data_IF_117988248940
#
_entry.id   IF_117988248940
#
_cell.length_a   1.000
_cell.length_b   1.000
_cell.length_c   1.000
_cell.angle_alpha   90.00
_cell.angle_beta   90.00
_cell.angle_gamma   90.00
#
_symmetry.space_group_name_H-M   'P 1'
#
loop_
_entity.id
_entity.type
_entity.pdbx_description
1 polymer ?
#
# COMPACT_ATOMS: atom_id res chain seq x y z
N UNK A 1 -91.35 42.57 -47.85
CA UNK A 1 -90.63 40.89 -48.58
C UNK A 1 -89.47 41.26 -48.08
N UNK A 2 -88.61 42.53 -48.82
CA UNK A 2 -87.28 42.56 -49.22
C UNK A 2 -86.55 43.04 -48.14
N UNK A 3 -86.95 43.01 -46.35
CA UNK A 3 -86.12 43.00 -45.29
C UNK A 3 -86.23 41.78 -44.59
N UNK A 4 -87.01 40.97 -45.17
CA UNK A 4 -86.85 39.28 -44.50
C UNK A 4 -85.83 38.48 -44.87
N UNK A 5 -85.53 38.91 -45.91
CA UNK A 5 -84.83 38.05 -47.27
C UNK A 5 -83.53 38.40 -46.62
N UNK A 6 -83.21 39.76 -46.37
CA UNK A 6 -81.83 40.18 -46.23
C UNK A 6 -81.42 39.75 -44.70
N UNK A 7 -82.30 39.17 -44.10
CA UNK A 7 -82.09 38.87 -42.75
C UNK A 7 -81.73 37.78 -42.62
N UNK A 8 -82.62 36.89 -43.10
CA UNK A 8 -82.15 35.70 -43.23
C UNK A 8 -80.96 35.54 -43.88
N UNK A 9 -81.01 35.77 -45.19
CA UNK A 9 -79.46 35.82 -45.54
C UNK A 9 -77.98 36.48 -45.00
N UNK A 10 -78.44 37.42 -44.12
CA UNK A 10 -77.50 37.59 -42.95
C UNK A 10 -77.55 36.49 -41.81
N UNK A 11 -78.23 35.95 -41.39
CA UNK A 11 -78.34 34.94 -40.49
C UNK A 11 -77.84 33.92 -41.02
N UNK A 12 -78.17 33.33 -42.32
CA UNK A 12 -77.26 31.99 -42.73
C UNK A 12 -75.85 32.57 -42.95
N UNK A 13 -75.60 33.45 -43.35
CA UNK A 13 -73.87 33.68 -43.61
C UNK A 13 -72.99 33.70 -42.43
N UNK A 14 -74.33 34.25 -41.13
CA UNK A 14 -72.93 34.06 -39.53
C UNK A 14 -73.64 32.69 -39.18
N UNK A 15 -74.53 31.81 -39.67
CA UNK A 15 -74.44 30.62 -38.80
C UNK A 15 -73.38 29.79 -39.58
N UNK A 16 -72.75 30.00 -41.08
CA UNK A 16 -71.83 29.49 -41.28
C UNK A 16 -70.48 29.63 -41.13
N UNK A 17 -70.42 31.16 -40.77
CA UNK A 17 -69.38 31.18 -40.18
C UNK A 17 -68.94 30.96 -38.79
N UNK A 18 -70.12 30.70 -38.30
CA UNK A 18 -69.79 29.71 -36.85
C UNK A 18 -70.06 28.63 -36.68
N UNK A 19 -70.08 27.41 -37.49
CA UNK A 19 -70.12 26.41 -38.01
C UNK A 19 -68.16 26.06 -38.63
N UNK A 20 -68.21 27.03 -39.38
CA UNK A 20 -66.50 26.83 -39.78
C UNK A 20 -65.59 26.97 -38.26
N UNK A 21 -65.63 28.39 -37.61
CA UNK A 21 -64.95 28.51 -35.98
C UNK A 21 -65.17 27.27 -35.50
N UNK A 22 -66.59 26.49 -35.23
CA UNK A 22 -66.39 25.66 -34.76
C UNK A 22 -65.52 24.68 -34.99
N UNK A 23 -65.16 24.58 -36.14
CA UNK A 23 -64.38 23.35 -37.61
C UNK A 23 -63.50 23.71 -36.88
N UNK A 24 -62.45 24.82 -36.97
CA UNK A 24 -61.11 25.50 -36.57
C UNK A 24 -61.17 24.67 -35.34
N UNK A 25 -61.97 25.52 -34.02
CA UNK A 25 -61.93 25.06 -32.74
C UNK A 25 -61.77 23.58 -32.21
N UNK A 26 -62.82 22.90 -33.16
CA UNK A 26 -62.65 21.15 -32.92
C UNK A 26 -61.36 20.88 -33.40
N UNK A 27 -60.39 21.13 -34.40
CA UNK A 27 -59.26 20.88 -35.24
C UNK A 27 -58.50 21.44 -34.12
N UNK A 28 -58.06 22.64 -33.63
CA UNK A 28 -56.91 22.84 -32.96
C UNK A 28 -56.88 22.35 -31.57
N UNK A 29 -58.46 21.59 -30.77
CA UNK A 29 -58.49 20.70 -29.94
C UNK A 29 -58.15 19.53 -29.66
N UNK A 30 -58.52 18.65 -31.08
CA UNK A 30 -58.35 17.63 -31.50
C UNK A 30 -56.42 17.52 -31.86
N UNK A 31 -55.68 18.57 -32.48
CA UNK A 31 -54.34 18.09 -32.58
C UNK A 31 -53.39 18.92 -31.59
N UNK A 32 -53.71 19.68 -30.77
CA UNK A 32 -53.16 20.07 -30.08
C UNK A 32 -53.11 19.89 -28.65
N UNK A 33 -54.05 19.23 -28.01
CA UNK A 33 -54.29 18.47 -26.93
C UNK A 33 -52.88 16.82 -26.88
N UNK A 34 -53.42 16.04 -27.59
CA UNK A 34 -52.21 15.00 -27.84
C UNK A 34 -51.11 15.47 -27.91
N UNK A 35 -50.49 16.10 -29.09
CA UNK A 35 -49.21 16.88 -28.88
C UNK A 35 -48.86 17.65 -27.83
N UNK A 36 -49.36 18.31 -27.00
CA UNK A 36 -49.26 18.95 -25.67
C UNK A 36 -49.04 17.79 -24.33
N UNK A 37 -49.87 16.54 -24.90
CA UNK A 37 -49.37 15.52 -23.61
C UNK A 37 -48.42 15.10 -24.05
N UNK A 38 -48.01 14.51 -25.19
CA UNK A 38 -46.92 13.68 -25.49
C UNK A 38 -45.48 14.55 -25.36
N UNK A 39 -45.92 15.87 -25.58
CA UNK A 39 -44.66 16.99 -24.95
C UNK A 39 -44.10 16.83 -23.53
N UNK A 40 -45.21 16.80 -22.44
CA UNK A 40 -45.43 16.75 -21.34
C UNK A 40 -44.80 15.36 -20.98
N UNK A 41 -44.96 13.88 -21.85
CA UNK A 41 -44.28 13.10 -21.36
C UNK A 41 -43.12 12.61 -21.62
N UNK A 42 -42.43 13.70 -22.43
CA UNK A 42 -41.22 13.78 -23.14
C UNK A 42 -40.30 14.57 -22.14
N UNK A 43 -40.61 15.39 -21.60
CA UNK A 43 -40.52 16.43 -20.42
C UNK A 43 -40.45 15.75 -19.47
N UNK A 44 -41.31 15.06 -18.81
CA UNK A 44 -41.06 14.20 -17.72
C UNK A 44 -39.88 12.87 -17.66
N UNK A 45 -39.97 12.04 -19.12
CA UNK A 45 -38.54 11.52 -19.44
C UNK A 45 -37.30 12.25 -19.03
N UNK A 46 -37.13 13.08 -19.29
CA UNK A 46 -35.89 14.11 -19.47
C UNK A 46 -35.77 14.36 -18.01
N UNK A 47 -37.08 14.87 -17.42
CA UNK A 47 -36.50 15.32 -15.92
C UNK A 47 -35.76 14.06 -15.25
N UNK A 48 -36.73 12.59 -15.25
CA UNK A 48 -36.29 11.60 -14.90
C UNK A 48 -34.76 11.15 -15.38
N UNK A 49 -34.60 11.37 -16.20
CA UNK A 49 -33.12 11.19 -17.27
C UNK A 49 -32.18 11.96 -16.42
N UNK A 50 -32.79 13.16 -16.02
CA UNK A 50 -31.35 13.97 -15.56
C UNK A 50 -31.12 13.97 -13.97
N UNK A 51 -32.64 13.76 -13.33
CA UNK A 51 -32.22 13.46 -12.06
C UNK A 51 -31.70 12.23 -11.73
N UNK A 52 -31.19 11.30 -12.30
CA UNK A 52 -30.63 10.07 -12.35
C UNK A 52 -29.16 10.02 -12.69
N UNK A 53 -29.04 11.16 -13.51
CA UNK A 53 -27.63 11.44 -13.84
C UNK A 53 -27.19 12.16 -12.83
N UNK A 54 -28.28 13.41 -12.22
CA UNK A 54 -27.31 13.73 -11.13
C UNK A 54 -27.03 13.08 -9.87
N UNK A 55 -28.04 11.85 -9.65
CA UNK A 55 -27.79 11.03 -8.16
C UNK A 55 -25.94 10.21 -8.83
N UNK A 56 -26.26 9.81 -10.40
CA UNK A 56 -24.71 9.59 -10.37
C UNK A 56 -23.45 10.09 -9.71
N UNK A 57 -23.86 11.98 -10.20
CA UNK A 57 -22.94 12.63 -10.11
C UNK A 57 -22.39 12.67 -9.04
N UNK A 58 -23.10 12.76 -7.92
CA UNK A 58 -23.50 13.03 -6.70
C UNK A 58 -22.77 11.41 -5.74
N UNK A 59 -23.06 10.47 -6.39
CA UNK A 59 -21.91 9.30 -5.91
C UNK A 59 -20.84 9.26 -5.83
N UNK A 60 -20.18 9.65 -7.24
CA UNK A 60 -19.14 9.82 -8.31
C UNK A 60 -18.28 10.72 -7.63
N UNK A 61 -18.80 11.74 -7.06
CA UNK A 61 -17.82 12.80 -6.42
C UNK A 61 -17.64 12.34 -5.08
N UNK A 62 -18.36 11.70 -4.11
CA UNK A 62 -18.22 11.30 -3.28
C UNK A 62 -17.54 10.39 -3.12
N UNK A 63 -17.16 9.37 -4.24
CA UNK A 63 -16.69 8.27 -4.49
C UNK A 63 -14.96 9.05 -4.28
N UNK A 64 -14.82 10.35 -4.97
CA UNK A 64 -13.67 11.06 -5.52
C UNK A 64 -13.10 11.58 -4.70
N UNK A 65 -13.99 12.04 -3.69
CA UNK A 65 -13.50 13.00 -1.96
C UNK A 65 -13.00 11.91 -1.29
N UNK A 66 -13.44 10.43 -0.75
CA UNK A 66 -13.16 9.64 -0.34
C UNK A 66 -11.74 8.83 -0.89
N UNK A 67 -11.35 8.72 -2.39
CA UNK A 67 -10.00 8.01 -2.80
C UNK A 67 -8.79 9.12 -2.67
N UNK A 68 -9.34 10.60 -2.28
CA UNK A 68 -8.15 12.07 -1.60
C UNK A 68 -8.01 11.51 -0.59
N UNK A 69 -8.91 11.24 0.20
CA UNK A 69 -9.17 10.85 0.92
C UNK A 69 -7.86 10.19 1.37
N UNK A 70 -8.27 9.05 0.98
CA UNK A 70 -7.23 7.50 1.24
C UNK A 70 -5.91 7.89 0.45
N UNK A 71 -5.64 8.09 -0.24
CA UNK A 71 -4.24 8.87 -0.86
C UNK A 71 -3.84 10.17 0.36
N UNK A 72 -4.47 10.79 0.52
CA UNK A 72 -3.45 11.52 1.41
C UNK A 72 -2.98 10.70 3.04
N UNK A 73 -3.55 9.69 3.31
CA UNK A 73 -3.51 9.13 4.39
C UNK A 73 -2.14 8.11 4.22
N UNK A 74 -2.29 7.77 3.10
CA UNK A 74 -1.38 6.81 2.32
C UNK A 74 0.24 7.43 2.54
N UNK A 75 0.13 8.70 1.49
CA UNK A 75 0.96 9.69 1.16
C UNK A 75 1.78 9.81 2.94
N UNK A 76 0.98 9.92 4.06
CA UNK A 76 1.20 10.30 5.03
C UNK A 76 1.88 9.02 5.62
N UNK A 77 1.61 7.95 5.70
CA UNK A 77 1.78 6.49 6.12
C UNK A 77 3.38 6.64 5.57
N UNK A 78 3.61 6.61 4.20
CA UNK A 78 4.89 6.50 3.81
C UNK A 78 5.61 7.66 3.98
N UNK A 79 5.49 8.72 4.27
CA UNK A 79 5.91 9.61 4.90
C UNK A 79 7.05 9.90 6.08
N UNK A 80 5.79 8.56 7.16
CA UNK A 80 6.27 8.24 8.24
C UNK A 80 6.89 7.15 8.70
N UNK A 81 6.80 6.72 7.53
CA UNK A 81 7.60 5.03 7.31
C UNK A 81 9.49 5.53 7.33
N UNK A 82 9.03 6.20 6.39
CA UNK A 82 10.64 6.74 5.42
C UNK A 82 11.68 7.73 6.84
N UNK A 83 10.63 8.48 7.17
CA UNK A 83 11.38 8.84 8.65
C UNK A 83 11.45 7.76 9.98
N UNK A 84 10.56 7.00 9.99
CA UNK A 84 10.88 5.74 11.04
C UNK A 84 12.22 4.85 10.70
N UNK A 85 12.81 4.54 9.51
CA UNK A 85 13.30 4.10 8.54
C UNK A 85 14.85 4.83 8.75
N UNK A 86 14.77 5.96 8.44
CA UNK A 86 15.97 6.74 8.85
C UNK A 86 16.97 7.08 9.87
N UNK A 87 15.64 6.75 11.18
CA UNK A 87 16.42 7.28 11.97
C UNK A 87 16.38 6.18 13.32
N UNK A 88 15.96 4.62 12.23
CA UNK A 88 16.53 3.05 13.16
C UNK A 88 18.19 3.69 13.35
N UNK A 89 19.16 3.89 12.55
CA UNK A 89 20.71 3.85 12.78
C UNK A 89 20.80 5.24 14.06
N UNK A 90 20.34 5.78 14.17
CA UNK A 90 20.78 6.79 15.02
C UNK A 90 19.79 6.50 16.34
N UNK A 91 18.58 6.06 16.69
CA UNK A 91 18.26 5.65 18.43
C UNK A 91 18.24 4.18 18.28
N UNK A 92 18.73 3.23 17.83
CA UNK A 92 19.31 2.02 18.31
C UNK A 92 20.45 1.39 18.45
N UNK A 93 20.72 1.12 19.63
CA UNK A 93 22.31 1.04 19.42
C UNK A 93 22.66 -0.10 19.26
N UNK A 94 21.73 -1.20 19.72
CA UNK A 94 22.33 -2.25 19.36
C UNK A 94 21.74 -3.24 18.39
N UNK A 95 22.33 -4.28 17.33
CA UNK A 95 22.12 -5.22 16.39
C UNK A 95 20.54 -6.02 16.70
N UNK A 96 20.06 -6.17 17.83
CA UNK A 96 18.74 -6.40 17.85
C UNK A 96 17.83 -5.52 18.61
N UNK A 97 18.54 -4.55 18.95
CA UNK A 97 16.71 -3.17 18.57
C UNK A 97 16.56 -2.99 17.42
N UNK A 98 17.84 -2.89 16.25
CA UNK A 98 17.60 -2.66 15.12
C UNK A 98 16.53 -3.26 14.69
N UNK A 99 17.05 -4.70 14.46
CA UNK A 99 16.54 -5.67 13.78
C UNK A 99 14.85 -5.54 14.11
N UNK A 100 14.82 -5.49 15.53
CA UNK A 100 13.30 -5.55 16.08
C UNK A 100 12.45 -4.42 15.30
N UNK A 101 12.89 -2.97 15.02
CA UNK A 101 12.62 -1.85 14.62
C UNK A 101 12.55 -1.77 12.94
N UNK A 102 13.08 -2.96 12.17
CA UNK A 102 12.81 -2.77 11.14
C UNK A 102 11.85 -3.98 10.45
N UNK A 103 11.58 -4.93 12.06
CA UNK A 103 10.14 -5.27 11.69
C UNK A 103 8.94 -4.75 12.06
N UNK A 104 8.88 -3.79 12.86
CA UNK A 104 7.70 -3.32 13.08
C UNK A 104 7.29 -2.37 11.76
N UNK A 105 8.57 -1.52 11.19
CA UNK A 105 8.51 -0.89 9.92
C UNK A 105 7.99 -1.68 9.05
N UNK A 106 8.37 -2.95 8.69
CA UNK A 106 7.55 -3.59 7.69
C UNK A 106 6.24 -4.04 8.02
N UNK A 107 5.82 -4.41 9.28
CA UNK A 107 4.57 -4.66 9.53
C UNK A 107 4.02 -3.10 8.85
N UNK A 108 4.18 -2.21 9.24
CA UNK A 108 3.84 -0.54 8.95
C UNK A 108 3.54 -0.42 7.60
N UNK A 109 4.54 -1.30 6.45
CA UNK A 109 4.76 -1.20 5.18
C UNK A 109 3.09 -1.89 5.00
N UNK A 110 3.02 -3.50 5.18
CA UNK A 110 2.24 -4.14 5.11
C UNK A 110 0.69 -3.61 5.06
N UNK A 111 0.44 -2.80 6.03
CA UNK A 111 -1.03 -2.06 6.91
C UNK A 111 -1.09 -0.82 5.51
N UNK A 112 0.21 -0.09 4.89
CA UNK A 112 0.00 0.68 4.05
C UNK A 112 -0.41 0.10 2.74
N UNK A 113 0.15 -1.29 2.32
CA UNK A 113 0.00 -2.06 1.18
C UNK A 113 -1.40 -2.39 1.09
N UNK A 114 -1.84 -2.71 2.05
CA UNK A 114 -3.83 -3.13 2.15
C UNK A 114 -4.39 -1.58 2.48
N UNK A 115 -4.41 -0.44 2.54
CA UNK A 115 -4.84 0.56 1.99
C UNK A 115 -4.96 1.29 0.88
N UNK A 116 -3.19 0.74 0.47
CA UNK A 116 -3.07 0.60 -1.16
C UNK A 116 -3.79 -0.29 -2.07
N UNK A 117 -4.26 -1.00 -1.59
CA UNK A 117 -5.08 -2.07 -2.16
C UNK A 117 -6.46 -1.56 -2.25
N UNK A 118 -6.94 -0.75 -0.99
CA UNK A 118 -8.24 -0.30 -0.52
C UNK A 118 -8.97 0.39 -1.84
N UNK A 119 -7.47 1.81 -1.70
CA UNK A 119 -7.08 2.48 -2.54
C UNK A 119 -7.62 2.35 -4.26
N UNK A 120 -6.91 1.66 -4.35
CA UNK A 120 -7.08 1.00 -5.82
C UNK A 120 -8.23 0.35 -6.34
N UNK A 121 -8.95 -0.01 -5.30
CA UNK A 121 -10.54 -0.73 -5.82
C UNK A 121 -11.03 0.38 -6.21
N UNK A 122 -11.36 1.33 -5.10
CA UNK A 122 -11.94 2.56 -5.47
C UNK A 122 -11.28 3.57 -6.50
N UNK A 123 -9.69 3.29 -6.68
CA UNK A 123 -9.61 4.42 -8.00
C UNK A 123 -10.31 3.48 -9.45
N UNK A 124 -10.36 2.00 -9.19
CA UNK A 124 -11.11 1.17 -10.70
C UNK A 124 -12.48 1.42 -10.54
N UNK A 125 -13.37 1.57 -9.43
CA UNK A 125 -14.75 2.00 -9.74
C UNK A 125 -14.70 3.82 -10.47
N UNK A 126 -14.05 4.70 -9.90
CA UNK A 126 -13.83 5.99 -10.33
C UNK A 126 -13.37 5.91 -11.95
N UNK A 127 -12.23 5.67 -11.96
CA UNK A 127 -12.12 4.77 -13.74
C UNK A 127 -12.95 4.49 -14.41
N UNK A 128 -13.91 3.51 -14.08
CA UNK A 128 -14.88 2.81 -14.78
C UNK A 128 -16.11 3.89 -15.32
N UNK A 129 -16.51 4.60 -14.27
CA UNK A 129 -17.56 5.69 -14.69
C UNK A 129 -17.01 7.15 -15.00
N UNK A 130 -15.28 7.39 -14.95
CA UNK A 130 -15.16 8.54 -14.94
C UNK A 130 -14.41 8.78 -16.84
N UNK A 131 -14.02 9.86 -16.73
CA UNK A 131 -13.02 10.34 -18.01
C UNK A 131 -12.08 9.28 -17.93
N UNK A 132 -11.53 9.39 -19.29
CA UNK A 132 -9.77 8.59 -19.49
C UNK A 132 -8.73 9.63 -18.97
N UNK A 133 -8.66 10.67 -18.74
CA UNK A 133 -8.08 11.62 -18.12
C UNK A 133 -7.81 11.64 -16.36
N UNK A 134 -9.35 11.43 -15.79
CA UNK A 134 -9.14 10.81 -14.78
C UNK A 134 -8.85 9.39 -14.51
N UNK A 135 -9.36 8.39 -15.53
CA UNK A 135 -8.45 6.65 -15.20
C UNK A 135 -7.10 7.24 -15.55
N UNK A 136 -6.46 7.78 -16.12
CA UNK A 136 -4.97 7.90 -16.36
C UNK A 136 -4.49 8.31 -14.94
N UNK A 137 -4.90 9.67 -14.61
CA UNK A 137 -4.03 10.56 -13.46
C UNK A 137 -4.30 9.18 -12.28
N UNK A 138 -5.65 8.59 -11.71
CA UNK A 138 -5.80 8.18 -10.96
C UNK A 138 -4.77 6.62 -10.56
N UNK A 139 -4.53 6.32 -11.72
CA UNK A 139 -3.58 4.84 -12.20
C UNK A 139 -2.45 5.53 -11.88
N UNK A 140 -1.82 6.39 -12.25
CA UNK A 140 -0.62 6.97 -12.34
C UNK A 140 0.16 7.15 -10.73
N UNK A 141 -1.18 7.77 -10.13
CA UNK A 141 -0.84 8.04 -8.87
C UNK A 141 -1.11 6.63 -8.04
N UNK A 142 -1.98 5.71 -8.30
CA UNK A 142 -1.73 4.56 -7.64
C UNK A 142 -0.47 3.85 -7.73
N UNK A 143 0.18 3.86 -8.99
CA UNK A 143 1.64 3.26 -9.37
C UNK A 143 2.35 3.69 -8.76
N UNK A 144 2.95 5.25 -8.73
CA UNK A 144 3.56 5.99 -8.29
C UNK A 144 3.74 5.66 -6.50
N UNK A 145 2.69 5.66 -6.07
CA UNK A 145 2.58 5.07 -4.68
C UNK A 145 3.09 3.58 -3.90
N UNK A 146 2.63 2.63 -4.98
CA UNK A 146 3.38 1.14 -5.26
C UNK A 146 4.79 0.98 -5.56
N UNK A 147 4.90 1.78 -6.85
CA UNK A 147 6.78 1.96 -6.63
C UNK A 147 7.27 2.65 -5.42
N UNK A 148 7.18 3.72 -4.70
CA UNK A 148 7.52 3.88 -3.47
C UNK A 148 7.87 3.32 -2.46
N UNK A 149 6.30 2.54 -2.08
CA UNK A 149 6.40 1.42 -1.15
C UNK A 149 7.30 0.28 -1.78
N UNK A 150 7.43 -0.63 -3.01
CA UNK A 150 8.11 -1.61 -2.75
C UNK A 150 9.22 -1.20 -2.94
N UNK A 151 9.98 0.30 -3.06
CA UNK A 151 11.51 0.79 -3.26
C UNK A 151 11.99 0.49 -1.69
N UNK A 152 11.27 1.20 -0.75
CA UNK A 152 11.35 1.48 0.60
C UNK A 152 11.53 0.14 0.84
N UNK A 153 10.48 -0.75 1.06
CA UNK A 153 10.20 -2.11 1.13
C UNK A 153 11.43 -3.11 1.10
N UNK A 154 12.35 -3.20 -0.40
CA UNK A 154 13.49 -3.67 -0.73
C UNK A 154 14.55 -3.18 0.34
N UNK A 155 14.88 -1.87 0.31
CA UNK A 155 15.50 -0.95 1.06
C UNK A 155 15.68 -1.71 2.68
N UNK A 156 14.69 -1.81 2.75
CA UNK A 156 14.41 -2.33 4.27
C UNK A 156 15.09 -3.24 4.85
N UNK A 157 14.68 -4.57 3.45
CA UNK A 157 14.69 -5.82 3.42
C UNK A 157 16.18 -6.29 3.56
N UNK A 158 17.06 -4.69 2.48
CA UNK A 158 18.37 -5.17 2.33
C UNK A 158 19.27 -5.11 3.60
N UNK A 159 18.62 -3.83 4.34
CA UNK A 159 19.69 -3.38 6.08
C UNK A 159 19.16 -4.46 6.84
N UNK A 160 18.31 -4.85 6.42
CA UNK A 160 17.79 -5.91 7.83
C UNK A 160 18.82 -7.68 7.42
N UNK A 161 18.66 -7.53 6.60
CA UNK A 161 19.62 -8.89 5.90
C UNK A 161 21.33 -8.77 6.53
N UNK A 162 21.66 -7.41 6.42
CA UNK A 162 22.81 -6.76 6.39
C UNK A 162 22.80 -7.07 8.10
N UNK A 163 22.17 -6.62 8.71
CA UNK A 163 22.03 -6.92 10.15
C UNK A 163 22.04 -7.93 10.76
N UNK A 164 21.24 -8.81 10.15
CA UNK A 164 20.91 -10.32 10.37
C UNK A 164 22.38 -11.29 10.01
N UNK A 165 22.73 -11.20 9.20
CA UNK A 165 24.31 -11.64 8.94
C UNK A 165 24.94 -11.28 10.48
N UNK A 166 25.42 -9.31 10.13
CA UNK A 166 26.26 -9.22 11.10
C UNK A 166 25.40 -9.79 12.89
N UNK A 167 24.56 -10.46 13.04
CA UNK A 167 24.23 -11.05 14.17
C UNK A 167 24.64 -12.50 14.13
N UNK A 168 24.45 -13.19 13.14
CA UNK A 168 24.90 -14.78 12.62
C UNK A 168 26.56 -14.57 13.12
N UNK A 169 27.33 -13.88 12.27
CA UNK A 169 28.46 -13.48 12.37
C UNK A 169 29.51 -13.27 14.20
N UNK A 170 28.20 -12.58 14.93
CA UNK A 170 29.01 -12.03 16.31
C UNK A 170 28.32 -13.41 17.30
N UNK A 171 27.57 -13.87 16.89
CA UNK A 171 26.57 -15.51 17.64
C UNK A 171 28.23 -16.58 17.27
N UNK A 172 28.26 -16.26 16.09
CA UNK A 172 29.67 -17.82 15.64
C UNK A 172 30.38 -17.25 16.70
N UNK A 173 31.38 -16.05 15.96
CA UNK A 173 32.56 -15.60 17.05
C UNK A 173 32.63 -15.76 18.43
N UNK A 174 30.96 -15.65 19.09
CA UNK A 174 30.84 -15.86 21.02
C UNK A 174 31.28 -16.99 20.69
N UNK A 175 30.24 -17.96 20.36
CA UNK A 175 30.62 -19.58 20.34
C UNK A 175 31.87 -20.08 20.32
N UNK A 176 32.80 -19.81 19.38
CA UNK A 176 34.19 -19.69 19.07
C UNK A 176 34.94 -19.43 20.62
N UNK A 177 34.90 -18.29 20.57
CA UNK A 177 35.04 -18.21 21.91
C UNK A 177 35.42 -18.65 23.10
N UNK A 178 33.86 -19.04 23.36
CA UNK A 178 33.56 -20.14 24.64
C UNK A 178 33.90 -21.50 24.50
N UNK A 179 34.15 -22.08 23.47
CA UNK A 179 34.46 -23.19 22.88
C UNK A 179 36.28 -23.31 23.11
N UNK A 180 37.06 -22.04 23.10
CA UNK A 180 38.11 -21.77 23.64
C UNK A 180 38.50 -21.65 24.43
N UNK A 181 37.84 -20.99 25.36
CA UNK A 181 37.82 -20.56 26.96
C UNK A 181 37.55 -22.20 27.21
N UNK A 182 36.49 -22.97 27.36
CA UNK A 182 36.57 -24.37 27.89
C UNK A 182 37.05 -25.49 27.58
N UNK A 183 37.90 -25.68 26.28
CA UNK A 183 39.14 -26.17 25.70
C UNK A 183 40.31 -25.71 27.00
N UNK A 184 40.67 -24.22 27.02
CA UNK A 184 41.52 -23.98 27.80
C UNK A 184 41.58 -24.38 29.21
N UNK A 185 39.91 -24.47 29.97
CA UNK A 185 39.53 -25.02 30.95
C UNK A 185 39.98 -26.18 31.08
N UNK A 186 39.59 -27.10 30.24
CA UNK A 186 39.72 -28.40 30.11
C UNK A 186 41.40 -29.15 30.35
N UNK A 187 42.41 -28.11 29.76
CA UNK A 187 43.62 -28.33 29.42
C UNK A 187 44.44 -28.16 31.00
N UNK A 188 44.01 -26.98 31.77
CA UNK A 188 44.41 -26.10 32.89
C UNK A 188 44.23 -27.27 34.06
N UNK A 189 42.84 -28.27 33.93
CA UNK A 189 42.62 -28.97 34.70
C UNK A 189 43.33 -30.17 34.32
N UNK A 190 43.24 -30.84 33.24
CA UNK A 190 44.67 -32.10 33.11
C UNK A 190 45.87 -31.39 33.31
N UNK A 191 46.37 -30.15 33.14
CA UNK A 191 47.94 -30.44 33.58
C UNK A 191 47.73 -29.70 34.80
N UNK A 192 46.95 -29.56 35.75
CA UNK A 192 47.05 -29.62 37.02
C UNK A 192 46.96 -30.74 37.79
N UNK A 193 46.24 -31.62 37.05
CA UNK A 193 45.72 -33.26 37.78
C UNK A 193 46.91 -34.09 37.67
N UNK A 194 48.19 -33.69 36.92
CA UNK A 194 49.13 -34.47 36.56
C UNK A 194 50.09 -34.36 37.80
N UNK A 195 50.70 -35.88 38.71
CA UNK A 195 51.87 -35.71 39.77
C UNK A 195 53.04 -35.19 39.29
N UNK A 196 53.28 -33.92 39.62
CA UNK A 196 54.56 -33.57 39.98
C UNK A 196 56.01 -34.01 40.30
N UNK A 197 55.37 -35.14 41.09
CA UNK A 197 56.87 -35.89 41.69
C UNK A 197 56.72 -36.95 41.48
N UNK A 198 58.17 -37.61 41.39
CA UNK A 198 58.75 -38.94 41.06
C UNK A 198 58.81 -39.27 39.51
N UNK A 199 59.28 -38.66 38.69
CA UNK A 199 59.38 -38.73 37.37
C UNK A 199 60.83 -38.39 36.50
N UNK A 200 60.90 -40.32 36.21
CA UNK A 200 62.37 -40.26 34.88
C UNK A 200 62.73 -39.25 34.06
N UNK A 201 63.34 -39.50 33.82
CA UNK A 201 64.17 -37.97 32.76
C UNK A 201 63.34 -38.32 31.45
N UNK A 202 62.67 -39.22 31.08
CA UNK A 202 61.95 -39.18 29.61
C UNK A 202 59.93 -38.81 29.82
N UNK A 203 59.81 -38.66 30.83
CA UNK A 203 58.83 -38.52 31.53
C UNK A 203 58.69 -36.94 31.46
N UNK A 204 59.38 -36.69 31.90
CA UNK A 204 59.43 -35.15 31.83
C UNK A 204 59.39 -34.33 30.42
N UNK A 205 60.37 -34.92 29.61
CA UNK A 205 60.63 -34.72 28.04
C UNK A 205 59.41 -34.89 27.53
N UNK A 206 59.31 -36.40 27.97
CA UNK A 206 57.52 -36.47 27.13
C UNK A 206 56.30 -34.97 27.63
N UNK A 207 56.44 -34.89 29.01
CA UNK A 207 55.67 -33.56 29.54
C UNK A 207 55.86 -32.11 28.96
N UNK A 208 56.85 -31.94 28.41
CA UNK A 208 57.86 -30.56 27.79
C UNK A 208 57.29 -30.45 26.74
N UNK A 209 57.33 -31.70 25.74
CA UNK A 209 56.51 -31.99 24.47
C UNK A 209 55.14 -31.53 24.78
N UNK A 210 54.14 -32.56 25.58
CA UNK A 210 53.02 -32.34 25.64
C UNK A 210 52.65 -30.83 25.72
N UNK A 211 53.43 -29.60 26.55
CA UNK A 211 52.93 -28.19 26.58
C UNK A 211 53.45 -27.79 25.75
N UNK A 212 54.39 -28.13 24.81
CA UNK A 212 54.91 -27.64 23.54
C UNK A 212 53.15 -27.62 22.52
N UNK A 213 53.37 -29.06 22.17
CA UNK A 213 52.15 -29.00 21.64
C UNK A 213 50.68 -27.99 21.63
N UNK A 214 50.56 -28.54 23.27
CA UNK A 214 49.00 -27.67 23.44
C UNK A 214 49.36 -25.81 23.07
N UNK A 215 50.56 -25.71 23.58
CA UNK A 215 50.57 -24.65 23.05
C UNK A 215 51.00 -23.59 21.51
N UNK A 216 51.53 -24.79 20.76
CA UNK A 216 51.17 -24.33 19.62
C UNK A 216 49.45 -24.45 18.95
N UNK A 217 48.58 -25.47 19.43
CA UNK A 217 47.40 -25.54 18.99
C UNK A 217 46.81 -24.31 19.34
N UNK A 218 46.78 -23.89 20.67
CA UNK A 218 46.56 -22.57 21.14
C UNK A 218 46.75 -21.59 19.96
N UNK A 219 48.17 -21.51 19.75
CA UNK A 219 48.21 -20.08 19.10
C UNK A 219 47.79 -20.35 17.63
N UNK A 220 47.62 -21.56 17.09
CA UNK A 220 46.66 -21.65 15.92
C UNK A 220 45.61 -20.79 15.79
N UNK A 221 44.78 -21.81 16.98
CA UNK A 221 43.32 -21.00 17.24
C UNK A 221 43.11 -20.04 17.29
N UNK A 222 43.99 -18.82 18.53
CA UNK A 222 44.21 -17.52 18.65
C UNK A 222 44.05 -16.78 16.66
N UNK A 223 44.84 -17.22 16.02
CA UNK A 223 45.30 -17.03 14.81
C UNK A 223 44.05 -16.62 14.01
N UNK A 224 43.62 -18.13 13.87
CA UNK A 224 42.22 -18.12 13.57
C UNK A 224 40.93 -17.11 13.65
N UNK A 225 40.96 -17.05 14.60
CA UNK A 225 40.16 -16.30 15.29
C UNK A 225 40.38 -14.59 15.18
N UNK A 226 41.45 -14.15 14.88
CA UNK A 226 41.77 -13.11 14.74
C UNK A 226 41.84 -12.60 13.29
N UNK A 227 42.05 -13.87 12.45
CA UNK A 227 42.07 -13.49 10.73
C UNK A 227 40.26 -13.68 10.84
N UNK A 228 39.18 -14.06 11.43
CA UNK A 228 37.89 -14.04 11.54
C UNK A 228 37.66 -12.32 11.69
N UNK A 229 38.12 -12.36 12.78
CA UNK A 229 38.11 -10.69 13.43
C UNK A 229 38.47 -9.81 12.03
N UNK A 230 39.76 -9.71 11.50
CA UNK A 230 39.75 -8.90 10.30
C UNK A 230 39.33 -8.96 8.89
N UNK A 231 38.89 -10.04 8.78
CA UNK A 231 38.08 -9.90 7.62
C UNK A 231 36.46 -9.15 7.42
N UNK A 232 36.70 -8.69 8.40
CA UNK A 232 35.32 -7.03 9.14
C UNK A 232 36.11 -6.41 8.13
#
# INVERSE_FOLDING_TARGET
>A
MGSFLVFLLVSWRILGSLKDKRLEMSTILLTNLPQLRENSSKLEEMIMSIEEQLRRLKAMLLLKEQFIGAINDIVKQIAKINTDFNTVDNFTPTVEDRLLRYGEILQNIESCEGLLVAATDKGHQIASEGTDLDRHNIMDQIHSLQEQLQSIKRSIELEQDKYQKQRAYHKTLSNDLFALVDWFKDNDEQMRSRPLFGLDLKVMVAHRLGFLSIRLELSRRLTLIEMQIQKK
#
